data_IF_246181606899
#
_entry.id   IF_246181606899
#
_cell.length_a   1.000
_cell.length_b   1.000
_cell.length_c   1.000
_cell.angle_alpha   90.00
_cell.angle_beta   90.00
_cell.angle_gamma   90.00
#
_symmetry.space_group_name_H-M   'P 1'
#
loop_
_entity.id
_entity.type
_entity.pdbx_description
1 polymer ?
#
# COMPACT_ATOMS: atom_id res chain seq x y z
N UNK A 1 -2.70 -1.52 -26.85
CA UNK A 1 -2.14 -1.95 -25.45
C UNK A 1 -2.88 -2.14 -24.35
N UNK A 2 -2.43 -2.72 -23.94
CA UNK A 2 -3.03 -3.13 -22.36
C UNK A 2 -3.15 -1.71 -21.43
N UNK A 3 -3.69 -1.20 -20.99
CA UNK A 3 -3.38 -0.40 -19.31
C UNK A 3 -2.45 -1.22 -18.44
N UNK A 4 -1.42 -0.17 -18.39
CA UNK A 4 -1.03 -0.63 -17.07
C UNK A 4 -0.84 -0.35 -15.73
N UNK A 5 -2.74 0.34 -15.85
CA UNK A 5 -3.01 0.99 -14.45
C UNK A 5 -4.02 0.17 -14.05
N UNK A 6 -3.92 -1.33 -13.80
CA UNK A 6 -4.30 -2.09 -13.25
C UNK A 6 -4.19 -2.69 -12.39
N UNK A 7 -5.12 -3.13 -11.39
CA UNK A 7 -4.29 -4.05 -10.10
C UNK A 7 -5.00 -5.77 -9.72
N UNK A 8 -3.93 -5.99 -11.04
CA UNK A 8 -4.55 -7.23 -11.16
C UNK A 8 -3.91 -8.50 -9.87
N UNK A 9 -4.38 -9.64 -10.17
CA UNK A 9 -4.59 -10.04 -8.93
C UNK A 9 -3.15 -10.84 -8.41
N UNK A 10 -2.03 -11.02 -9.59
CA UNK A 10 -1.07 -11.51 -9.16
C UNK A 10 -0.01 -10.20 -8.38
N UNK A 11 -0.86 -8.37 -8.27
CA UNK A 11 -0.16 -7.76 -7.49
C UNK A 11 -0.78 -7.39 -6.58
N UNK A 12 -1.14 -8.30 -6.00
CA UNK A 12 -2.17 -8.32 -4.18
C UNK A 12 -1.23 -9.39 -3.41
N UNK A 13 -0.92 -8.56 -2.25
CA UNK A 13 -0.60 -9.21 -1.53
C UNK A 13 -1.87 -9.92 -0.36
N UNK A 14 -2.01 -11.57 -0.83
CA UNK A 14 -3.00 -11.85 -0.10
C UNK A 14 -3.04 -13.28 0.92
N UNK A 15 -1.84 -13.33 0.81
CA UNK A 15 -1.29 -15.01 1.85
C UNK A 15 -0.94 -14.17 3.72
N UNK A 16 -1.53 -14.74 4.46
CA UNK A 16 -1.08 -14.25 5.69
C UNK A 16 0.72 -14.74 5.89
N UNK A 17 1.31 -15.87 5.32
CA UNK A 17 3.17 -15.76 5.21
C UNK A 17 3.60 -15.01 5.06
N UNK A 18 2.91 -14.75 3.36
CA UNK A 18 3.81 -13.42 3.38
C UNK A 18 3.61 -11.96 3.65
N UNK A 19 2.78 -11.58 4.27
CA UNK A 19 2.56 -10.57 5.17
C UNK A 19 3.09 -10.68 6.60
N UNK A 20 2.96 -11.87 7.21
CA UNK A 20 4.29 -11.94 8.13
C UNK A 20 5.59 -12.06 7.63
N UNK A 21 5.90 -11.97 6.45
CA UNK A 21 7.41 -11.69 6.24
C UNK A 21 7.85 -10.79 5.84
N UNK A 22 6.89 -10.34 5.66
CA UNK A 22 7.00 -8.59 5.02
C UNK A 22 7.06 -7.85 6.60
N UNK A 23 6.35 -8.09 7.64
CA UNK A 23 6.35 -7.66 8.76
C UNK A 23 7.60 -7.95 9.47
N UNK A 24 8.30 -9.12 9.57
CA UNK A 24 9.15 -9.57 10.41
C UNK A 24 10.32 -8.94 9.55
N UNK A 25 10.84 -8.93 7.76
CA UNK A 25 12.08 -8.63 7.82
C UNK A 25 12.10 -7.65 6.62
N UNK A 26 10.68 -6.92 6.18
CA UNK A 26 10.90 -5.39 5.58
C UNK A 26 11.33 -4.48 6.45
N UNK A 27 11.76 -3.56 5.73
CA UNK A 27 11.93 -1.99 6.38
C UNK A 27 10.62 -1.12 6.26
N UNK A 28 10.59 -0.18 7.05
CA UNK A 28 9.46 0.36 7.30
C UNK A 28 9.69 1.85 7.25
N UNK A 29 8.54 2.48 6.82
CA UNK A 29 8.32 4.28 6.78
C UNK A 29 7.57 4.54 7.22
N UNK A 30 7.33 5.71 7.37
CA UNK A 30 5.97 6.86 8.48
C UNK A 30 5.46 8.23 7.32
N UNK A 31 4.53 7.99 7.16
CA UNK A 31 3.94 9.38 7.50
C UNK A 31 2.69 9.42 8.37
N UNK A 32 2.89 9.85 9.41
CA UNK A 32 1.81 10.05 10.25
C UNK A 32 1.11 8.81 11.37
N UNK A 33 0.80 8.25 11.20
CA UNK A 33 -0.27 7.01 11.11
C UNK A 33 -0.30 5.87 10.18
N UNK A 34 0.23 6.51 9.09
CA UNK A 34 0.14 5.41 8.28
C UNK A 34 2.15 4.87 7.85
N UNK A 35 2.01 3.69 7.90
CA UNK A 35 3.34 2.87 7.67
C UNK A 35 3.01 2.14 6.58
N UNK A 36 4.48 2.15 5.76
CA UNK A 36 4.72 1.65 4.46
C UNK A 36 6.03 0.56 5.26
N UNK A 37 5.54 -0.66 5.17
CA UNK A 37 6.27 -1.69 5.04
C UNK A 37 6.95 -2.32 3.74
N UNK A 38 8.77 -2.87 3.37
CA UNK A 38 8.89 -2.55 2.02
C UNK A 38 9.83 -3.88 2.17
N UNK A 39 9.91 -4.98 1.18
CA UNK A 39 10.50 -6.36 1.50
C UNK A 39 10.72 -6.50 -0.19
N UNK A 40 12.11 -6.41 -0.64
CA UNK A 40 12.43 -6.91 -1.50
C UNK A 40 12.15 -8.65 -2.14
N UNK A 41 11.51 -8.86 -3.65
CA UNK A 41 10.88 -10.06 -3.09
C UNK A 41 11.26 -11.05 -4.64
N UNK A 42 12.44 -10.12 -5.20
CA UNK A 42 12.85 -11.02 -6.34
C UNK A 42 12.51 -11.61 -7.77
N UNK A 43 10.88 -10.73 -7.40
CA UNK A 43 10.22 -10.64 -9.03
C UNK A 43 10.35 -9.91 -9.57
N UNK A 44 9.63 -9.60 -10.66
CA UNK A 44 9.59 -8.91 -12.15
C UNK A 44 8.43 -8.04 -11.84
N UNK A 45 7.56 -7.97 -10.45
CA UNK A 45 6.45 -7.30 -10.41
C UNK A 45 6.53 -7.22 -8.55
N UNK A 46 5.95 -5.70 -8.42
CA UNK A 46 5.13 -5.33 -6.97
C UNK A 46 4.18 -6.26 -6.72
N UNK A 47 4.05 -6.55 -5.27
CA UNK A 47 3.20 -7.10 -5.17
C UNK A 47 2.63 -5.88 -3.45
N UNK A 48 1.17 -5.87 -3.83
CA UNK A 48 0.68 -4.49 -2.59
C UNK A 48 -0.30 -5.51 -1.70
N UNK A 49 -0.35 -5.42 -0.44
CA UNK A 49 -0.85 -5.46 0.48
C UNK A 49 -1.81 -4.22 1.91
N UNK A 50 -2.70 -4.24 1.78
CA UNK A 50 -3.47 -3.21 2.73
C UNK A 50 -3.44 -3.92 4.10
N UNK A 51 -3.19 -3.21 5.15
CA UNK A 51 -3.56 -3.96 6.71
C UNK A 51 -3.95 -2.62 7.57
N UNK A 52 -5.50 -3.03 7.57
CA UNK A 52 -6.38 -2.34 8.51
C UNK A 52 -6.96 -3.18 9.48
N UNK A 53 -7.05 -2.95 10.90
CA UNK A 53 -7.64 -3.93 11.68
C UNK A 53 -8.87 -3.05 11.89
N UNK A 54 -9.41 -3.88 12.68
CA UNK A 54 -10.87 -3.25 13.45
C UNK A 54 -10.63 -2.52 14.64
N UNK A 55 -9.58 -3.28 15.13
CA UNK A 55 -9.18 -2.37 15.94
C UNK A 55 -8.69 -0.29 16.18
N UNK A 56 -8.22 -0.57 15.40
CA UNK A 56 -7.97 0.71 14.53
C UNK A 56 -9.02 1.47 13.78
N UNK A 57 -9.55 0.97 13.17
CA UNK A 57 -11.02 0.92 12.66
C UNK A 57 -12.04 0.35 12.63
N UNK A 58 -13.00 0.80 13.49
CA UNK A 58 -14.05 -0.37 13.82
C UNK A 58 -14.92 -0.42 12.77
N UNK A 59 -15.58 0.69 11.78
CA UNK A 59 -16.51 0.34 10.69
C UNK A 59 -15.90 -0.21 9.47
N UNK A 60 -16.49 -1.03 9.12
CA UNK A 60 -15.71 -2.20 8.12
C UNK A 60 -15.80 -1.07 6.93
N UNK A 61 -17.39 -0.09 6.71
CA UNK A 61 -17.22 0.22 5.29
C UNK A 61 -16.29 1.68 5.58
N UNK A 62 -15.62 1.89 6.57
CA UNK A 62 -14.70 3.04 6.43
C UNK A 62 -13.35 2.14 6.51
N UNK A 63 -13.14 1.19 6.40
CA UNK A 63 -11.69 0.42 6.17
C UNK A 63 -11.58 0.11 4.81
N UNK A 64 -12.85 -0.65 3.99
CA UNK A 64 -12.83 -0.53 2.57
C UNK A 64 -13.00 0.64 1.86
N UNK A 65 -13.22 1.97 2.46
CA UNK A 65 -12.95 2.97 1.66
C UNK A 65 -11.91 3.56 1.69
N UNK A 66 -11.10 3.05 2.64
CA UNK A 66 -9.24 3.50 2.88
C UNK A 66 -8.34 2.62 1.84
N UNK A 67 -9.22 1.40 1.72
CA UNK A 67 -8.29 0.35 1.25
C UNK A 67 -8.26 0.77 -0.44
N UNK A 68 -9.84 1.20 -0.83
CA UNK A 68 -9.70 1.56 -2.20
C UNK A 68 -9.27 2.68 -2.78
N UNK A 69 -8.91 3.46 -1.64
CA UNK A 69 -8.17 5.06 -2.00
C UNK A 69 -7.12 4.74 -2.46
N UNK A 70 -6.47 3.43 -1.53
CA UNK A 70 -5.06 3.43 -1.87
C UNK A 70 -4.30 2.38 -2.69
N UNK A 71 -5.46 1.94 -2.66
CA UNK A 71 -5.71 0.92 -4.55
C UNK A 71 -5.43 1.67 -5.59
N UNK A 72 -6.33 2.60 -5.78
CA UNK A 72 -6.19 3.72 -6.68
C UNK A 72 -4.90 3.89 -6.63
N UNK A 73 -4.33 4.92 -5.62
CA UNK A 73 -2.79 5.31 -5.53
C UNK A 73 -2.00 5.01 -6.76
N UNK A 74 -2.43 3.20 -5.70
CA UNK A 74 -1.13 2.88 -6.35
C UNK A 74 -1.25 2.33 -7.81
N UNK A 75 -2.61 2.21 -8.16
CA UNK A 75 -3.12 1.35 -9.47
C UNK A 75 -2.43 2.66 -10.35
N UNK A 76 -2.74 3.65 -10.30
CA UNK A 76 -2.45 4.75 -11.10
C UNK A 76 -0.72 5.24 -11.18
N UNK A 77 -0.04 5.17 -9.96
CA UNK A 77 1.08 5.44 -10.05
C UNK A 77 1.83 4.16 -10.03
N UNK A 78 1.59 2.74 -10.14
CA UNK A 78 2.27 1.80 -10.29
C UNK A 78 3.69 1.75 -11.18
N UNK A 79 3.11 3.20 -12.44
CA UNK A 79 4.82 2.93 -13.73
C UNK A 79 5.65 3.53 -13.07
N UNK A 80 5.44 4.48 -12.25
CA UNK A 80 6.86 5.16 -11.66
C UNK A 80 7.08 4.45 -10.83
N UNK A 81 7.01 3.31 -9.74
CA UNK A 81 7.36 3.20 -8.54
C UNK A 81 8.74 1.88 -9.65
N UNK A 82 10.08 1.68 -8.78
CA UNK A 82 10.77 0.48 -8.74
C UNK A 82 9.70 -1.22 -8.72
N UNK A 83 10.19 -1.81 -9.47
CA UNK A 83 9.66 -3.15 -9.40
C UNK A 83 10.25 -4.53 -8.76
N UNK A 84 9.76 -5.37 -8.40
CA UNK A 84 10.23 -6.22 -7.11
C UNK A 84 10.14 -6.15 -5.92
N UNK A 85 8.90 -5.52 -5.20
CA UNK A 85 8.86 -5.62 -3.45
C UNK A 85 7.73 -5.86 -3.49
N UNK A 86 7.99 -6.45 -2.32
CA UNK A 86 6.48 -6.56 -1.69
C UNK A 86 5.76 -5.48 -0.79
N UNK A 87 4.93 -4.79 -0.73
CA UNK A 87 4.86 -3.49 0.32
C UNK A 87 3.22 -4.06 0.88
N UNK A 88 3.51 -3.51 1.88
CA UNK A 88 2.46 -3.53 2.96
C UNK A 88 1.93 -2.26 3.50
N UNK A 89 0.78 -1.43 2.93
CA UNK A 89 0.89 -0.33 3.93
C UNK A 89 -0.17 -0.93 5.06
N UNK A 90 0.25 -0.42 6.34
CA UNK A 90 -0.72 -0.39 7.39
C UNK A 90 -1.12 0.98 7.81
N UNK A 91 -2.48 0.92 8.14
CA UNK A 91 -3.46 1.83 8.99
C UNK A 91 -3.30 1.97 10.41
N UNK A 92 -2.47 2.82 10.93
CA UNK A 92 -3.23 2.69 12.16
C UNK A 92 -4.42 3.46 13.12
N UNK A 93 -4.58 4.34 12.25
CA UNK A 93 -5.81 5.41 12.83
C UNK A 93 -7.05 5.35 11.39
N UNK A 94 -8.13 6.03 12.17
CA UNK A 94 -8.93 6.35 10.70
C UNK A 94 -8.36 7.84 10.34
N UNK A 95 -8.71 8.02 9.01
CA UNK A 95 -8.74 9.71 8.62
C UNK A 95 -10.06 10.58 8.74
N UNK A 96 -9.79 11.73 8.99
CA UNK A 96 -11.02 12.06 8.76
C UNK A 96 -11.92 12.12 7.71
N UNK A 97 -12.92 12.13 7.74
CA UNK A 97 -14.12 11.63 6.91
C UNK A 97 -14.29 12.05 5.62
N UNK A 98 -13.59 13.29 5.34
CA UNK A 98 -13.57 13.72 3.81
C UNK A 98 -12.44 13.75 3.31
N UNK A 99 -11.58 12.69 3.61
CA UNK A 99 -9.99 12.12 3.27
C UNK A 99 -10.21 11.80 2.14
N UNK A 100 -9.79 12.09 1.17
CA UNK A 100 -9.93 12.53 -0.54
C UNK A 100 -8.63 11.31 -0.84
N UNK A 101 -9.28 11.01 -2.43
CA UNK A 101 -7.70 10.69 -3.31
C UNK A 101 -6.70 11.17 -3.39
N UNK A 102 -6.68 12.56 -3.74
CA UNK A 102 -5.91 13.56 -3.44
C UNK A 102 -4.97 13.56 -2.26
N UNK A 103 -5.38 13.39 -1.44
CA UNK A 103 -4.95 12.90 0.00
C UNK A 103 -4.21 11.90 0.62
N UNK A 104 -4.77 10.88 -0.26
CA UNK A 104 -4.43 9.43 -0.15
C UNK A 104 -2.86 9.26 -1.68
N UNK A 105 -3.04 9.87 -2.82
CA UNK A 105 -2.19 9.61 -3.32
C UNK A 105 -0.97 11.08 -2.74
N UNK A 106 -0.85 11.60 -2.19
CA UNK A 106 0.15 12.07 -1.64
C UNK A 106 0.81 11.45 -0.57
N UNK A 107 -0.09 10.88 0.17
CA UNK A 107 0.38 10.47 1.36
C UNK A 107 1.28 8.62 0.60
N UNK A 108 0.50 7.93 -0.53
CA UNK A 108 1.31 7.30 -0.78
C UNK A 108 2.70 7.30 -1.83
N UNK A 109 2.82 8.93 -2.52
CA UNK A 109 3.78 8.76 -2.80
C UNK A 109 4.98 9.40 -2.23
N UNK A 110 4.53 10.22 -1.17
CA UNK A 110 5.88 10.61 -0.07
C UNK A 110 6.05 9.26 0.72
N UNK A 111 5.57 8.25 0.66
CA UNK A 111 6.27 6.66 1.43
C UNK A 111 7.08 6.40 0.94
N UNK A 112 6.55 6.44 -0.81
CA UNK A 112 7.00 5.56 -1.84
C UNK A 112 8.69 6.32 -1.64
N UNK A 113 8.67 7.70 -2.10
CA UNK A 113 9.39 8.34 -2.09
C UNK A 113 10.93 8.34 -0.73
N UNK A 114 10.33 8.23 0.48
CA UNK A 114 11.05 7.58 1.58
C UNK A 114 11.78 6.27 1.51
N UNK A 115 11.02 5.65 1.06
CA UNK A 115 11.12 4.11 0.97
C UNK A 115 12.25 4.01 -0.09
N UNK A 116 12.28 4.93 -1.50
CA UNK A 116 13.16 4.51 -2.52
C UNK A 116 12.77 4.22 -3.83
N UNK A 117 11.71 3.73 -3.44
CA UNK A 117 10.83 2.74 -4.65
C UNK A 117 10.53 3.71 -5.45
N UNK A 118 10.58 5.22 -5.61
CA UNK A 118 9.81 6.15 -6.10
C UNK A 118 11.19 6.00 -7.53
N UNK A 119 10.33 6.13 -8.76
CA UNK A 119 11.43 6.54 -10.08
C UNK A 119 11.56 7.56 -10.20
#
# INVERSE_FOLDING_TARGET
MISDETFAKQERLIKTKDFRKVYKDGRSYRAGFIILRLLPNAALMNRVGFSISAQSIKRAFRRNRIKRLFREAYRRNKNILRKGFDIVFVVRRDFKENFSYAEAQQVFLNLSKQAGILL
#
